data_IF_533520004866
#
_entry.id   IF_533520004866
#
_cell.length_a   1.000
_cell.length_b   1.000
_cell.length_c   1.000
_cell.angle_alpha   90.00
_cell.angle_beta   90.00
_cell.angle_gamma   90.00
#
_symmetry.space_group_name_H-M   'P 1'
#
loop_
_entity.id
_entity.type
_entity.pdbx_description
1 polymer ?
#
# COMPACT_ATOMS: atom_id res chain seq x y z
N UNK A 1 -13.20 17.44 -15.11
CA UNK A 1 -12.45 16.25 -15.15
C UNK A 1 -12.52 15.43 -16.54
N UNK A 2 -11.31 14.33 -16.30
CA UNK A 2 -11.24 13.49 -17.46
C UNK A 2 -11.55 12.04 -17.80
N UNK A 3 -11.98 11.40 -17.98
CA UNK A 3 -12.29 10.14 -18.54
C UNK A 3 -10.79 9.40 -18.70
N UNK A 4 -10.38 8.35 -18.01
CA UNK A 4 -9.16 7.68 -18.57
C UNK A 4 -8.47 7.28 -19.79
N UNK A 5 -9.17 7.15 -20.66
CA UNK A 5 -8.84 6.94 -22.28
C UNK A 5 -8.47 8.40 -22.41
N UNK A 6 -9.37 9.26 -22.27
CA UNK A 6 -8.80 10.42 -22.66
C UNK A 6 -7.39 11.12 -22.32
N UNK A 7 -6.56 10.41 -21.93
CA UNK A 7 -5.51 10.72 -20.86
C UNK A 7 -3.82 11.12 -21.72
N UNK A 8 -3.98 10.00 -22.73
CA UNK A 8 -3.12 10.35 -23.88
C UNK A 8 -3.32 11.43 -24.75
N UNK A 9 -4.76 11.62 -25.34
CA UNK A 9 -5.14 12.60 -25.74
C UNK A 9 -5.13 14.09 -25.54
N UNK A 10 -5.01 14.16 -23.96
CA UNK A 10 -4.82 14.81 -23.45
C UNK A 10 -3.17 15.47 -22.61
N UNK A 11 -2.52 14.47 -22.94
CA UNK A 11 -1.07 14.78 -23.18
C UNK A 11 -0.67 15.54 -23.93
N UNK A 12 -1.52 15.17 -25.32
CA UNK A 12 -0.96 15.11 -26.68
C UNK A 12 -0.96 16.66 -26.70
N UNK A 13 -2.01 17.69 -25.98
CA UNK A 13 -1.98 18.76 -26.08
C UNK A 13 -1.04 19.58 -25.41
N UNK A 14 0.18 18.99 -24.55
CA UNK A 14 0.70 20.20 -24.21
C UNK A 14 2.10 20.53 -24.98
N UNK A 15 1.81 20.97 -26.01
CA UNK A 15 3.03 21.35 -27.14
C UNK A 15 3.87 22.49 -26.31
N UNK A 16 4.85 22.07 -26.42
CA UNK A 16 5.53 23.86 -25.53
C UNK A 16 5.71 23.80 -24.55
N UNK A 17 4.89 22.98 -23.62
CA UNK A 17 4.69 23.20 -22.36
C UNK A 17 6.23 22.07 -21.74
N UNK A 18 6.34 22.85 -20.35
CA UNK A 18 7.71 22.24 -19.55
C UNK A 18 6.58 21.22 -18.49
N UNK A 19 6.67 19.80 -18.82
CA UNK A 19 6.41 19.38 -18.18
C UNK A 19 7.18 18.24 -17.34
N UNK A 20 7.09 18.14 -15.97
CA UNK A 20 7.83 17.16 -15.02
C UNK A 20 7.77 15.73 -14.95
N UNK A 21 8.46 15.04 -15.06
CA UNK A 21 8.44 13.70 -15.19
C UNK A 21 8.75 12.47 -14.44
N UNK A 22 8.76 12.24 -13.34
CA UNK A 22 9.41 11.07 -12.55
C UNK A 22 9.33 9.94 -13.26
N UNK A 23 10.77 9.85 -13.66
CA UNK A 23 11.57 8.47 -14.76
C UNK A 23 11.59 7.27 -13.94
N UNK A 24 11.38 7.26 -13.16
CA UNK A 24 11.42 6.09 -11.80
C UNK A 24 9.85 5.60 -11.59
N UNK A 25 8.84 6.13 -12.17
CA UNK A 25 7.41 5.83 -11.90
C UNK A 25 6.97 5.89 -12.78
N UNK A 26 7.39 6.43 -13.94
CA UNK A 26 6.22 7.22 -15.25
C UNK A 26 6.49 5.98 -16.45
N UNK A 27 5.89 5.35 -17.20
CA UNK A 27 5.95 4.26 -18.06
C UNK A 27 6.42 5.35 -19.14
N UNK A 28 6.82 4.24 -19.75
CA UNK A 28 8.26 4.62 -21.12
C UNK A 28 7.21 5.49 -21.78
N UNK A 29 5.51 4.59 -22.19
CA UNK A 29 4.65 5.26 -22.87
C UNK A 29 3.81 6.97 -22.80
N UNK A 30 4.44 7.13 -21.97
CA UNK A 30 3.68 8.80 -21.69
C UNK A 30 5.13 9.80 -21.90
N UNK A 31 6.29 9.36 -21.81
CA UNK A 31 7.50 9.91 -21.99
C UNK A 31 7.58 10.28 -24.02
N UNK A 32 6.86 9.09 -24.37
CA UNK A 32 6.71 8.95 -26.41
C UNK A 32 5.83 9.72 -26.56
N UNK A 33 4.22 10.04 -25.79
CA UNK A 33 3.68 10.46 -26.20
C UNK A 33 4.20 12.37 -25.85
N UNK A 34 4.65 12.57 -25.15
CA UNK A 34 4.71 14.16 -24.24
C UNK A 34 5.81 14.83 -25.29
N UNK A 35 6.78 13.30 -26.06
CA UNK A 35 8.39 13.99 -27.14
C UNK A 35 7.39 14.26 -28.28
N UNK A 36 6.68 12.94 -28.78
CA UNK A 36 5.95 13.09 -29.73
C UNK A 36 4.98 14.72 -30.03
N UNK A 37 4.57 15.08 -29.16
CA UNK A 37 3.80 16.52 -28.95
C UNK A 37 4.40 17.61 -28.78
N UNK A 38 5.47 17.23 -28.97
CA UNK A 38 6.29 18.31 -28.80
C UNK A 38 6.79 19.45 -26.89
N UNK A 39 6.22 18.43 -26.24
CA UNK A 39 6.59 18.84 -24.84
C UNK A 39 8.01 18.97 -24.75
N UNK A 40 8.37 20.19 -23.58
CA UNK A 40 9.85 20.02 -22.79
C UNK A 40 9.84 19.33 -21.41
N UNK A 41 10.43 17.98 -21.55
CA UNK A 41 10.22 16.81 -20.58
C UNK A 41 11.48 17.54 -19.65
N UNK A 42 10.76 17.65 -18.30
CA UNK A 42 11.98 18.19 -17.19
C UNK A 42 11.45 16.78 -16.15
N UNK A 43 12.98 15.82 -16.20
CA UNK A 43 12.84 14.60 -15.62
C UNK A 43 13.33 14.51 -14.41
N UNK A 44 12.75 14.64 -13.16
CA UNK A 44 12.93 14.58 -11.54
C UNK A 44 11.68 14.20 -10.85
N UNK A 45 12.17 13.98 -9.94
CA UNK A 45 11.35 13.07 -8.57
C UNK A 45 10.09 13.67 -8.44
N UNK A 46 8.87 13.05 -8.02
CA UNK A 46 7.45 13.56 -8.07
C UNK A 46 7.69 14.00 -6.69
N UNK A 47 7.28 15.91 -6.59
CA UNK A 47 7.59 16.68 -5.96
C UNK A 47 6.79 16.77 -4.95
N UNK A 48 5.30 15.37 -4.81
CA UNK A 48 4.43 15.21 -4.17
C UNK A 48 5.39 13.98 -2.96
N UNK A 49 6.16 13.60 -3.17
CA UNK A 49 6.91 12.04 -2.36
C UNK A 49 7.33 12.83 -1.23
N UNK A 50 8.01 13.85 -1.25
CA UNK A 50 8.23 14.16 0.41
C UNK A 50 7.66 14.87 0.94
N UNK A 51 6.43 15.69 0.99
CA UNK A 51 5.37 15.81 1.46
C UNK A 51 4.53 14.52 2.19
N UNK A 52 4.18 13.55 0.98
CA UNK A 52 3.27 12.33 1.25
C UNK A 52 4.63 11.57 2.42
N UNK A 53 6.05 11.58 2.55
CA UNK A 53 6.68 11.30 3.60
C UNK A 53 6.82 11.28 4.70
N UNK A 54 6.56 12.60 5.19
CA UNK A 54 6.19 13.30 5.84
C UNK A 54 5.16 14.09 7.01
N UNK A 55 4.15 13.12 7.40
CA UNK A 55 2.72 12.87 7.81
C UNK A 55 2.62 14.04 8.80
N UNK A 56 1.86 14.72 8.57
CA UNK A 56 1.37 15.95 9.58
C UNK A 56 0.76 15.79 10.95
N UNK A 57 0.36 16.38 11.48
CA UNK A 57 0.00 15.54 13.51
C UNK A 57 -1.31 15.00 13.27
N UNK A 58 -1.95 15.65 12.24
CA UNK A 58 -3.45 14.60 11.81
C UNK A 58 -3.30 13.09 11.22
N UNK A 59 -2.67 12.70 10.43
CA UNK A 59 -2.33 11.33 9.96
C UNK A 59 -1.39 10.59 10.58
N UNK A 60 -0.38 11.49 11.78
CA UNK A 60 0.53 10.42 12.87
C UNK A 60 -1.06 10.09 13.62
N UNK A 61 -1.83 10.96 14.07
CA UNK A 61 -2.80 10.91 15.17
C UNK A 61 -3.80 9.31 14.41
N UNK A 62 -4.06 9.17 13.54
CA UNK A 62 -4.99 8.29 12.79
C UNK A 62 -4.21 6.86 12.40
N UNK A 63 -2.79 7.20 12.13
CA UNK A 63 -1.81 6.01 12.21
C UNK A 63 -1.63 5.38 13.76
N UNK A 64 -1.74 6.50 15.19
CA UNK A 64 -2.04 6.18 16.05
C UNK A 64 -3.31 4.76 16.61
N UNK A 65 -4.08 6.04 16.27
CA UNK A 65 -5.74 5.42 16.74
C UNK A 65 -5.89 3.77 15.67
N UNK A 66 -5.09 3.70 14.64
CA UNK A 66 -5.28 2.46 13.63
C UNK A 66 -4.67 1.44 14.33
N UNK A 67 -2.88 1.74 14.74
CA UNK A 67 -1.95 0.61 15.67
C UNK A 67 -3.41 0.56 17.32
N UNK A 68 -3.49 1.02 18.06
CA UNK A 68 -4.39 1.14 19.04
C UNK A 68 -5.54 -0.28 18.96
N UNK A 69 -6.31 0.14 17.73
CA UNK A 69 -7.38 -0.82 17.47
C UNK A 69 -6.63 -2.43 17.12
N UNK A 70 -5.43 -2.56 15.85
CA UNK A 70 -4.42 -3.67 15.93
C UNK A 70 -4.11 -3.84 16.83
N UNK A 71 -3.84 -3.92 17.63
CA UNK A 71 -3.03 -4.13 19.28
C UNK A 71 -4.38 -4.72 19.71
N UNK A 72 -5.59 -4.38 20.30
CA UNK A 72 -6.95 -4.89 20.41
C UNK A 72 -7.04 -6.26 19.39
N UNK A 73 -6.96 -6.38 18.19
CA UNK A 73 -6.73 -7.33 17.38
C UNK A 73 -5.83 -8.77 17.69
N UNK A 74 -4.52 -8.42 17.67
CA UNK A 74 -3.34 -8.40 18.07
C UNK A 74 -3.62 -9.53 19.24
N UNK A 75 -3.89 -8.83 20.28
CA UNK A 75 -4.22 -9.31 21.68
C UNK A 75 -5.08 -10.28 21.93
N UNK A 76 -6.48 -10.69 21.26
CA UNK A 76 -7.48 -11.79 20.90
C UNK A 76 -6.68 -12.71 20.30
N UNK A 77 -6.07 -12.58 19.10
CA UNK A 77 -4.98 -13.21 18.55
C UNK A 77 -4.52 -14.61 19.55
N UNK A 78 -3.34 -14.16 19.73
CA UNK A 78 -2.36 -14.07 20.91
C UNK A 78 -3.03 -15.15 21.82
N UNK A 79 -4.08 -14.40 22.46
CA UNK A 79 -4.62 -15.40 23.46
C UNK A 79 -5.43 -16.55 23.28
N UNK A 80 -6.09 -16.22 21.71
CA UNK A 80 -6.65 -18.10 21.23
C UNK A 80 -5.39 -18.81 20.20
N UNK A 81 -4.61 -17.70 20.27
CA UNK A 81 -3.42 -19.16 19.44
C UNK A 81 -3.03 -19.92 20.61
N UNK A 82 -2.29 -19.03 21.98
CA UNK A 82 -2.13 -20.36 23.18
C UNK A 82 -2.90 -21.13 23.41
N UNK A 83 -4.45 -20.91 23.33
CA UNK A 83 -5.28 -21.57 23.75
C UNK A 83 -5.55 -22.70 22.51
N UNK A 84 -4.80 -22.69 21.38
CA UNK A 84 -5.38 -23.69 20.56
C UNK A 84 -3.59 -24.55 19.63
N UNK A 85 -2.67 -23.51 20.04
CA UNK A 85 -1.26 -24.28 19.50
C UNK A 85 -0.79 -25.41 20.26
N UNK A 86 -1.35 -25.68 21.58
CA UNK A 86 -1.03 -26.61 22.21
C UNK A 86 -1.74 -27.84 21.84
N UNK A 87 -2.42 -28.20 20.56
CA UNK A 87 -3.10 -29.10 19.97
C UNK A 87 -2.14 -30.11 19.47
N UNK A 88 -1.01 -29.22 18.86
CA UNK A 88 -0.23 -29.56 17.64
C UNK A 88 -1.19 -30.21 16.39
N UNK A 89 -2.19 -29.23 15.96
CA UNK A 89 -3.38 -29.10 15.09
C UNK A 89 -3.09 -28.19 13.74
N UNK A 90 -3.15 -27.04 14.71
CA UNK A 90 -2.92 -25.56 14.25
C UNK A 90 -2.02 -25.73 12.42
N UNK A 91 -2.30 -24.90 11.54
CA UNK A 91 -1.53 -24.73 10.82
C UNK A 91 -1.07 -23.12 10.62
N UNK A 92 0.03 -22.94 9.91
CA UNK A 92 0.24 -21.73 9.17
C UNK A 92 -1.26 -20.87 8.61
N UNK A 93 -1.84 -21.43 7.62
CA UNK A 93 -3.23 -20.82 7.14
C UNK A 93 -3.94 -21.08 8.63
N UNK A 94 -4.01 -21.36 9.45
CA UNK A 94 -5.15 -21.90 10.33
C UNK A 94 -4.90 -19.96 10.89
N UNK A 95 -3.82 -19.67 11.26
CA UNK A 95 -2.87 -18.86 12.36
C UNK A 95 -3.34 -17.53 11.59
N UNK A 96 -3.29 -17.17 10.28
CA UNK A 96 -3.38 -16.15 9.33
C UNK A 96 -4.78 -16.21 9.25
N UNK A 97 -5.54 -16.88 9.08
CA UNK A 97 -6.96 -16.64 9.34
C UNK A 97 -7.68 -16.22 10.63
N UNK A 98 -6.94 -16.79 11.27
CA UNK A 98 -7.82 -16.61 13.11
C UNK A 98 -7.56 -15.02 12.93
N UNK A 99 -6.41 -14.40 12.82
CA UNK A 99 -5.92 -12.88 13.17
C UNK A 99 -6.54 -12.35 11.92
N UNK A 100 -7.04 -12.66 10.63
CA UNK A 100 -7.59 -12.07 9.99
C UNK A 100 -8.74 -11.82 10.39
N UNK A 101 -9.32 -12.48 10.93
CA UNK A 101 -10.85 -12.89 11.93
C UNK A 101 -10.73 -11.58 12.67
N UNK A 102 -10.02 -11.74 13.46
CA UNK A 102 -10.08 -10.85 14.67
C UNK A 102 -9.82 -9.42 14.27
N UNK A 103 -9.26 -9.27 13.40
CA UNK A 103 -8.86 -8.03 12.56
C UNK A 103 -10.18 -7.35 11.58
N UNK A 104 -10.91 -8.04 11.06
CA UNK A 104 -12.06 -7.93 10.46
C UNK A 104 -13.61 -7.58 11.30
N UNK A 105 -13.24 -8.04 12.92
CA UNK A 105 -14.19 -7.59 13.69
C UNK A 105 -14.17 -6.21 14.15
N UNK A 106 -13.21 -5.32 13.17
CA UNK A 106 -12.66 -3.61 13.39
C UNK A 106 -13.23 -3.48 12.50
N UNK A 107 -14.27 -2.30 12.86
CA UNK A 107 -15.58 -1.67 11.41
C UNK A 107 -14.88 -0.69 10.84
N UNK A 108 -13.76 -0.15 10.93
CA UNK A 108 -12.80 0.84 10.38
C UNK A 108 -11.76 0.18 9.72
N UNK A 109 -11.69 -1.34 9.51
CA UNK A 109 -10.81 -2.34 8.38
C UNK A 109 -11.23 -2.17 7.29
N UNK A 110 -10.87 -1.25 6.41
CA UNK A 110 -11.02 -1.70 4.61
C UNK A 110 -10.33 -2.82 4.54
N UNK A 111 -9.18 -2.97 4.72
CA UNK A 111 -9.18 -4.38 3.72
C UNK A 111 -7.44 -4.72 4.71
N UNK A 112 -7.01 -5.91 4.56
CA UNK A 112 -5.81 -6.31 4.38
C UNK A 112 -4.57 -5.25 4.11
N UNK A 113 -3.39 -4.96 4.20
CA UNK A 113 -2.40 -3.87 3.52
C UNK A 113 -1.83 -4.84 3.23
N UNK A 114 -1.76 -6.01 3.48
CA UNK A 114 -1.35 -7.36 2.28
C UNK A 114 -1.13 -8.57 3.27
N UNK A 115 -0.84 -10.08 2.23
CA UNK A 115 -1.11 -11.61 2.63
C UNK A 115 -0.46 -11.23 3.52
N UNK A 116 -0.72 -12.07 5.06
CA UNK A 116 -0.57 -12.15 6.36
C UNK A 116 0.66 -13.11 6.07
N UNK A 117 1.97 -13.23 6.61
CA UNK A 117 2.97 -14.03 6.59
C UNK A 117 2.69 -14.86 7.84
N UNK A 118 2.39 -16.09 7.83
CA UNK A 118 2.87 -17.11 9.09
C UNK A 118 3.55 -18.34 8.76
N UNK A 119 4.79 -17.86 9.49
CA UNK A 119 5.81 -18.91 9.23
C UNK A 119 6.53 -19.78 10.42
N UNK A 120 6.32 -20.85 10.89
CA UNK A 120 6.96 -21.77 11.58
C UNK A 120 7.97 -22.13 11.36
N UNK A 121 9.11 -22.79 12.04
CA UNK A 121 11.01 -23.30 11.71
C UNK A 121 11.35 -23.04 10.40
N UNK A 122 11.59 -24.16 9.69
CA UNK A 122 11.81 -23.60 8.22
C UNK A 122 11.42 -22.56 7.35
N UNK A 123 9.77 -22.47 7.34
CA UNK A 123 9.31 -21.32 6.67
C UNK A 123 9.65 -19.98 7.14
N UNK A 124 9.73 -19.65 8.29
CA UNK A 124 10.15 -18.80 9.08
C UNK A 124 11.53 -18.01 8.75
N UNK A 125 12.26 -18.84 8.09
CA UNK A 125 13.67 -18.69 7.97
C UNK A 125 13.63 -18.20 6.22
N UNK A 126 12.30 -18.01 5.50
CA UNK A 126 12.10 -17.82 4.32
C UNK A 126 11.82 -16.44 4.59
N UNK A 127 12.48 -15.12 3.54
CA UNK A 127 11.76 -14.05 3.74
C UNK A 127 11.11 -13.46 2.20
#
# INVERSE_FOLDING_TARGET
MHDEEDFEATLATLTNAKVLVDAKLTSAKYFNVLEAAGAQIVKGDDPTTLPRAMKNPTEIKGMTDAHIRDGVAMAKFLHWFDENALSGKLTEIDACTALEGFRAQLPELKDLSFDSISGAMGNAASP
#
